data_IF_321265926948
#
_entry.id   IF_321265926948
#
_cell.length_a   1.000
_cell.length_b   1.000
_cell.length_c   1.000
_cell.angle_alpha   90.00
_cell.angle_beta   90.00
_cell.angle_gamma   90.00
#
_symmetry.space_group_name_H-M   'P 1'
#
loop_
_entity.id
_entity.type
_entity.pdbx_description
1 polymer ?
#
# COMPACT_ATOMS: atom_id res chain seq x y z
N UNK A 1 -3.80 -11.85 3.03
CA UNK A 1 -4.37 -12.94 2.96
C UNK A 1 -5.27 -12.28 1.37
N UNK A 2 -5.69 -11.25 1.33
CA UNK A 2 -6.48 -10.66 0.37
C UNK A 2 -4.87 -10.37 -1.20
N UNK A 3 -4.28 -9.85 -0.49
CA UNK A 3 -2.71 -9.71 -1.52
C UNK A 3 -2.70 -11.11 -2.02
N UNK A 4 -2.61 -12.15 -1.69
CA UNK A 4 -2.21 -13.64 -1.92
C UNK A 4 -3.20 -13.83 -2.41
N UNK A 5 -4.66 -13.94 -2.16
CA UNK A 5 -5.63 -14.05 -3.34
C UNK A 5 -5.61 -13.28 -4.60
N UNK A 6 -5.45 -12.56 -4.87
CA UNK A 6 -5.51 -11.68 -6.26
C UNK A 6 -4.20 -11.66 -6.59
N UNK A 7 -3.18 -11.91 -6.29
CA UNK A 7 -1.88 -12.47 -6.78
C UNK A 7 -1.70 -14.13 -7.50
N UNK A 8 -2.95 -15.14 -6.81
CA UNK A 8 -2.96 -16.32 -7.02
C UNK A 8 -3.77 -16.55 -8.56
N UNK A 9 -5.00 -15.61 -8.94
CA UNK A 9 -5.41 -15.81 -9.73
C UNK A 9 -5.20 -14.91 -10.97
N UNK A 10 -5.00 -14.89 -12.48
CA UNK A 10 -4.70 -14.19 -14.05
C UNK A 10 -6.19 -13.28 -13.91
N UNK A 11 -7.31 -13.98 -13.65
CA UNK A 11 -8.05 -12.75 -13.91
C UNK A 11 -8.61 -12.99 -11.84
N UNK A 12 -9.26 -11.92 -11.55
CA UNK A 12 -9.16 -11.59 -9.96
C UNK A 12 -10.67 -11.06 -10.22
N UNK A 13 -11.26 -12.49 -8.87
CA UNK A 13 -12.95 -11.80 -8.65
C UNK A 13 -12.90 -9.76 -8.15
N UNK A 14 -13.65 -9.27 -8.93
CA UNK A 14 -13.91 -8.40 -8.28
C UNK A 14 -14.74 -7.75 -7.06
N UNK A 15 -14.89 -8.68 -6.58
CA UNK A 15 -15.47 -8.46 -5.02
C UNK A 15 -14.10 -9.00 -4.00
N UNK A 16 -13.46 -9.95 -4.23
CA UNK A 16 -12.22 -10.01 -3.38
C UNK A 16 -11.32 -8.35 -3.50
N UNK A 17 -11.05 -7.54 -4.88
CA UNK A 17 -10.90 -6.16 -4.75
C UNK A 17 -11.45 -5.05 -3.47
N UNK A 18 -12.74 -4.90 -4.26
CA UNK A 18 -13.63 -4.69 -3.05
C UNK A 18 -13.24 -4.68 -2.01
N UNK A 19 -13.09 -6.02 -1.00
CA UNK A 19 -13.05 -5.94 0.11
C UNK A 19 -11.28 -5.91 0.43
N UNK A 20 -10.63 -5.60 -0.43
CA UNK A 20 -9.21 -5.37 0.22
C UNK A 20 -9.18 -3.34 0.15
N UNK A 21 -9.98 -3.07 -0.89
CA UNK A 21 -10.30 -1.32 -1.23
C UNK A 21 -10.78 -1.28 0.18
N UNK A 22 -11.95 -1.77 0.59
CA UNK A 22 -12.76 -1.55 2.20
C UNK A 22 -11.77 -1.39 3.05
N UNK A 23 -10.80 -2.49 3.48
CA UNK A 23 -9.99 -2.98 4.27
C UNK A 23 -9.29 -1.64 4.75
N UNK A 24 -8.03 -1.29 3.20
CA UNK A 24 -7.52 -0.20 3.27
C UNK A 24 -7.94 1.38 3.63
N UNK A 25 -9.13 1.28 3.12
CA UNK A 25 -10.17 2.63 3.66
C UNK A 25 -10.30 2.76 5.25
N UNK A 26 -10.70 1.48 5.75
CA UNK A 26 -10.90 1.24 7.39
C UNK A 26 -9.61 1.33 7.88
N UNK A 27 -8.46 0.75 7.93
CA UNK A 27 -6.89 1.32 7.91
C UNK A 27 -6.65 2.96 8.37
N UNK A 28 -7.21 3.36 7.41
CA UNK A 28 -6.68 5.04 6.95
C UNK A 28 -7.71 5.69 7.99
N UNK A 29 -8.92 5.52 7.86
CA UNK A 29 -9.71 5.69 8.56
C UNK A 29 -9.68 6.05 10.10
N UNK A 30 -8.85 4.56 10.79
CA UNK A 30 -8.46 4.35 11.98
C UNK A 30 -7.24 4.93 12.58
N UNK A 31 -6.34 4.89 11.56
CA UNK A 31 -5.04 5.38 11.64
C UNK A 31 -5.24 6.75 11.87
N UNK A 32 -6.20 7.66 11.54
CA UNK A 32 -6.42 9.06 11.53
C UNK A 32 -6.92 9.23 12.81
N UNK A 33 -8.33 8.55 13.06
CA UNK A 33 -8.34 8.09 14.55
C UNK A 33 -7.53 8.29 15.57
N UNK A 34 -6.63 7.34 15.88
CA UNK A 34 -5.57 6.94 16.80
C UNK A 34 -4.85 8.06 16.78
N UNK A 35 -4.49 9.12 15.57
CA UNK A 35 -3.43 9.83 15.45
C UNK A 35 -4.11 11.46 16.63
N UNK A 36 -5.10 11.16 16.07
CA UNK A 36 -6.08 12.63 16.54
C UNK A 36 -6.11 12.17 17.94
N UNK A 37 -5.89 11.22 18.39
CA UNK A 37 -6.55 10.88 20.10
C UNK A 37 -5.46 11.00 20.94
N UNK A 38 -4.23 10.38 19.95
CA UNK A 38 -2.69 10.80 20.89
C UNK A 38 -2.02 12.06 20.88
N UNK A 39 -2.69 13.03 19.56
CA UNK A 39 -2.44 14.30 19.79
C UNK A 39 -3.13 14.89 20.82
N UNK A 40 -4.28 14.70 20.84
CA UNK A 40 -5.40 14.97 21.85
C UNK A 40 -4.80 15.14 23.46
N UNK A 41 -4.10 13.81 23.77
CA UNK A 41 -3.50 13.60 25.03
C UNK A 41 -2.22 13.98 24.77
N UNK A 42 -1.45 14.62 23.71
CA UNK A 42 -0.31 15.04 24.12
C UNK A 42 -0.64 16.68 24.19
N UNK A 43 -1.61 17.30 23.62
CA UNK A 43 -1.82 18.72 24.10
C UNK A 43 -2.23 18.80 25.88
N UNK A 44 -3.21 17.75 26.04
CA UNK A 44 -3.61 17.60 27.64
C UNK A 44 -2.56 17.70 28.63
N UNK A 45 -1.27 16.90 28.28
CA UNK A 45 -0.54 16.77 29.23
C UNK A 45 0.40 18.00 29.25
N UNK A 46 0.73 18.78 27.67
CA UNK A 46 1.38 20.04 27.81
C UNK A 46 0.81 21.02 28.67
N UNK A 47 -0.69 20.83 28.69
CA UNK A 47 -1.55 21.58 29.52
C UNK A 47 -1.63 21.86 30.91
N UNK A 48 -1.31 20.68 31.17
CA UNK A 48 -1.13 20.12 32.41
C UNK A 48 0.01 20.61 33.49
N UNK A 49 1.17 20.00 32.35
CA UNK A 49 2.12 20.71 33.27
C UNK A 49 2.80 21.92 33.04
N UNK A 50 1.80 23.02 32.60
CA UNK A 50 2.40 24.69 32.51
C UNK A 50 1.26 24.84 33.66
N UNK A 51 1.05 23.91 34.61
CA UNK A 51 0.27 24.20 35.74
C UNK A 51 0.70 23.52 36.69
N UNK A 52 1.32 22.15 36.81
CA UNK A 52 2.04 21.47 37.68
C UNK A 52 2.43 20.45 37.07
N UNK A 53 4.15 20.80 36.87
CA UNK A 53 4.97 19.42 36.33
C UNK A 53 5.03 18.78 36.93
N UNK A 54 4.89 18.05 38.37
CA UNK A 54 4.85 16.66 39.09
C UNK A 54 4.23 16.07 39.53
N UNK A 55 2.55 16.05 39.08
CA UNK A 55 1.56 14.84 39.45
C UNK A 55 1.62 13.94 39.15
N UNK A 56 1.43 13.05 39.32
CA UNK A 56 0.88 11.61 39.15
C UNK A 56 0.35 11.28 37.69
N UNK A 57 -0.95 12.11 37.62
CA UNK A 57 -1.39 11.78 36.36
C UNK A 57 -0.72 12.19 35.54
N UNK A 58 -0.14 13.70 35.33
CA UNK A 58 1.00 13.92 34.03
C UNK A 58 1.80 12.69 33.70
N UNK A 59 2.81 12.34 34.93
CA UNK A 59 3.54 11.40 34.72
C UNK A 59 2.61 9.57 33.75
N UNK A 60 1.51 9.43 34.31
CA UNK A 60 0.50 8.26 34.01
C UNK A 60 0.15 8.66 32.83
N UNK A 61 -0.11 10.00 32.07
CA UNK A 61 -0.65 10.01 31.24
C UNK A 61 0.67 10.09 29.90
N UNK A 62 2.28 10.85 30.35
CA UNK A 62 3.10 10.37 29.46
C UNK A 62 3.51 9.12 28.67
N UNK A 63 3.68 8.14 30.17
CA UNK A 63 3.87 6.98 30.15
C UNK A 63 2.79 6.39 29.26
N UNK A 64 1.55 6.09 29.17
CA UNK A 64 0.47 5.86 28.20
C UNK A 64 0.61 6.45 27.03
N UNK A 65 1.00 7.77 26.34
CA UNK A 65 1.27 8.42 25.36
C UNK A 65 2.47 7.73 24.44
N UNK A 66 3.11 7.42 24.99
CA UNK A 66 4.58 7.00 24.64
C UNK A 66 4.69 5.42 24.24
N UNK A 67 3.70 4.58 25.28
CA UNK A 67 3.62 3.36 24.69
C UNK A 67 2.85 3.26 23.26
N UNK A 68 1.37 3.79 23.81
CA UNK A 68 0.54 4.04 22.50
C UNK A 68 1.10 4.67 21.29
N UNK A 69 1.98 5.61 21.09
CA UNK A 69 2.59 6.49 20.10
C UNK A 69 3.30 4.99 19.73
N UNK A 70 4.04 4.68 20.52
CA UNK A 70 5.25 3.56 19.69
C UNK A 70 4.24 2.44 18.75
N UNK A 71 3.22 1.75 20.01
CA UNK A 71 2.15 0.48 19.25
C UNK A 71 1.97 1.36 17.92
N UNK A 72 1.62 2.09 17.90
CA UNK A 72 1.23 2.96 16.50
C UNK A 72 2.01 3.37 15.35
N UNK A 73 3.25 3.27 15.80
CA UNK A 73 4.29 3.73 14.87
C UNK A 73 4.47 2.02 14.22
N UNK A 74 4.70 1.15 15.29
CA UNK A 74 5.00 -0.24 15.15
C UNK A 74 4.17 -1.22 13.70
N UNK A 75 2.58 -0.87 14.22
CA UNK A 75 1.46 -1.23 13.32
C UNK A 75 1.51 -0.45 12.10
N UNK A 76 1.99 0.57 11.82
CA UNK A 76 1.68 1.56 10.71
C UNK A 76 3.22 0.92 9.84
N UNK A 77 4.42 0.61 10.46
CA UNK A 77 5.31 -0.02 9.92
C UNK A 77 5.27 -1.65 9.16
N UNK A 78 4.60 -2.21 10.01
CA UNK A 78 4.44 -3.42 9.51
C UNK A 78 3.16 -3.31 8.38
N UNK A 79 2.37 -2.36 8.54
CA UNK A 79 1.14 -2.09 7.07
C UNK A 79 2.33 -1.69 5.87
N UNK A 80 2.86 -0.70 6.09
CA UNK A 80 3.86 0.12 5.04
C UNK A 80 4.55 -1.12 4.46
N UNK A 81 5.05 -1.86 5.49
CA UNK A 81 6.09 -3.27 4.44
C UNK A 81 4.89 -4.63 4.03
N UNK A 82 3.72 -4.51 4.63
CA UNK A 82 3.26 -5.27 3.61
C UNK A 82 2.58 -4.43 2.35
N UNK A 83 2.06 -3.35 2.09
CA UNK A 83 2.03 -3.00 0.80
C UNK A 83 3.20 -3.01 -0.37
N UNK A 84 4.65 -2.35 0.19
CA UNK A 84 5.61 -2.98 -0.21
C UNK A 84 5.43 -4.00 -0.51
N UNK A 85 5.70 -4.98 0.14
CA UNK A 85 5.95 -6.47 -0.35
C UNK A 85 4.40 -7.06 -1.60
N UNK A 86 3.48 -6.41 -1.55
CA UNK A 86 2.50 -6.42 -2.65
C UNK A 86 2.75 -5.83 -4.06
N UNK A 87 3.44 -4.52 -4.17
CA UNK A 87 4.03 -3.73 -4.64
C UNK A 87 4.97 -4.77 -5.66
N UNK A 88 6.43 -5.36 -4.96
CA UNK A 88 7.34 -6.23 -5.60
C UNK A 88 6.96 -7.25 -6.38
N UNK A 89 5.74 -7.89 -5.80
CA UNK A 89 4.62 -9.36 -6.01
C UNK A 89 4.29 -8.89 -7.59
N UNK A 90 3.45 -7.59 -7.50
CA UNK A 90 2.86 -7.02 -8.77
C UNK A 90 3.89 -6.72 -10.18
N UNK A 91 4.84 -6.25 -9.51
CA UNK A 91 5.90 -5.54 -10.29
C UNK A 91 6.67 -7.35 -11.07
N UNK A 92 6.55 -8.08 -10.20
CA UNK A 92 7.63 -9.29 -10.72
C UNK A 92 6.69 -10.29 -11.42
N UNK A 93 5.25 -9.93 -11.13
CA UNK A 93 4.36 -10.76 -12.24
C UNK A 93 4.11 -9.53 -13.45
N UNK A 94 4.47 -7.97 -13.31
CA UNK A 94 4.51 -7.86 -14.80
C UNK A 94 5.78 -8.10 -15.86
N UNK A 95 6.77 -8.19 -14.26
CA UNK A 95 8.07 -8.82 -15.61
C UNK A 95 7.89 -9.98 -16.18
N UNK A 96 7.74 -11.14 -15.31
CA UNK A 96 6.92 -12.73 -15.97
C UNK A 96 6.05 -12.76 -17.22
N UNK A 97 4.91 -11.49 -17.14
CA UNK A 97 4.07 -11.71 -18.52
C UNK A 97 4.71 -10.97 -19.26
N UNK A 98 5.81 -9.86 -19.53
CA UNK A 98 6.58 -9.34 -20.30
C UNK A 98 7.47 -10.42 -21.23
N UNK A 99 8.08 -10.71 -20.10
CA UNK A 99 9.11 -12.21 -20.61
C UNK A 99 8.10 -13.06 -21.05
N UNK A 100 6.93 -13.66 -21.76
CA UNK A 100 6.07 -14.59 -21.93
C UNK A 100 5.86 -14.07 -23.07
N UNK A 101 6.24 -12.70 -23.42
CA UNK A 101 5.63 -11.90 -24.41
C UNK A 101 6.64 -12.03 -25.71
N UNK A 102 8.05 -12.73 -24.93
CA UNK A 102 9.45 -12.48 -25.79
C UNK A 102 10.26 -10.87 -25.38
N UNK A 103 9.87 -10.52 -24.31
CA UNK A 103 10.10 -8.97 -24.01
C UNK A 103 11.34 -9.08 -22.60
N UNK A 104 12.49 -9.32 -22.87
CA UNK A 104 12.94 -9.06 -21.79
C UNK A 104 13.35 -7.95 -21.10
N UNK A 105 12.97 -7.31 -19.86
CA UNK A 105 13.13 -5.70 -19.11
C UNK A 105 13.53 -6.05 -17.82
N UNK A 106 14.90 -5.41 -17.78
CA UNK A 106 15.43 -5.29 -16.35
C UNK A 106 14.87 -4.76 -15.54
N UNK A 107 15.15 -4.60 -13.85
CA UNK A 107 14.52 -3.96 -13.09
C UNK A 107 14.31 -2.80 -13.28
N UNK A 108 14.85 -2.19 -13.60
CA UNK A 108 15.15 -0.18 -13.69
C UNK A 108 14.19 0.25 -14.83
N UNK A 109 14.60 -0.72 -16.37
CA UNK A 109 13.44 -0.29 -17.60
C UNK A 109 12.00 -0.46 -16.72
N UNK A 110 11.92 -1.99 -15.60
CA UNK A 110 10.14 -2.02 -15.41
C UNK A 110 10.12 -0.47 -14.88
N UNK A 111 10.91 0.00 -13.50
CA UNK A 111 10.10 0.81 -12.72
C UNK A 111 9.61 2.04 -13.98
N UNK A 112 11.19 2.20 -14.32
CA UNK A 112 10.67 3.44 -15.29
C UNK A 112 8.77 3.27 -16.40
N UNK A 113 8.67 2.03 -16.44
CA UNK A 113 7.49 1.96 -17.29
C UNK A 113 6.33 1.91 -16.52
N UNK A 114 6.45 1.50 -14.98
CA UNK A 114 5.52 1.93 -14.21
C UNK A 114 5.69 3.05 -13.67
N UNK A 115 6.33 4.03 -13.21
CA UNK A 115 6.14 5.40 -13.49
C UNK A 115 5.92 5.95 -14.79
N UNK A 116 5.92 6.16 -15.55
CA UNK A 116 5.31 6.57 -16.60
C UNK A 116 4.14 6.67 -16.82
N UNK A 117 3.45 5.52 -16.28
CA UNK A 117 1.98 5.82 -15.82
C UNK A 117 0.97 5.72 -17.29
N UNK A 118 1.91 5.47 -18.33
CA UNK A 118 0.89 5.09 -19.71
C UNK A 118 0.96 3.46 -19.76
N UNK A 119 -0.26 3.07 -19.88
CA UNK A 119 0.00 1.46 -19.88
C UNK A 119 0.27 1.04 -21.32
N UNK A 120 0.18 2.01 -22.47
CA UNK A 120 0.89 1.40 -23.83
C UNK A 120 2.07 1.44 -23.66
N UNK A 121 2.81 1.95 -22.73
CA UNK A 121 4.38 1.08 -22.91
C UNK A 121 5.00 -0.25 -22.95
N UNK A 122 3.61 -0.81 -22.00
CA UNK A 122 4.20 -2.51 -21.89
C UNK A 122 3.04 -2.82 -23.24
N UNK A 123 2.64 -2.47 -24.27
CA UNK A 123 1.99 -2.73 -25.42
C UNK A 123 3.04 -2.76 -26.43
N UNK A 124 4.27 -1.67 -26.17
CA UNK A 124 4.95 -1.37 -27.82
C UNK A 124 5.99 -2.62 -27.98
N UNK A 125 5.40 -2.88 -29.15
CA UNK A 125 6.52 -4.33 -29.50
C UNK A 125 5.75 -5.21 -28.98
N UNK A 126 4.79 -5.86 -28.65
CA UNK A 126 4.05 -7.04 -28.45
C UNK A 126 2.93 -7.33 -29.49
N UNK A 127 2.98 -8.07 -30.66
CA UNK A 127 2.01 -9.00 -31.36
C UNK A 127 1.04 -9.41 -30.86
N UNK A 128 -0.38 -8.06 -30.85
CA UNK A 128 -1.45 -8.37 -30.29
C UNK A 128 -2.34 -9.61 -31.30
N UNK A 129 -2.13 -10.16 -31.70
CA UNK A 129 -2.98 -10.84 -32.55
C UNK A 129 -3.04 -12.48 -31.92
N UNK A 130 -2.83 -12.85 -31.40
CA UNK A 130 -2.94 -13.92 -30.76
C UNK A 130 -4.03 -13.73 -29.09
N UNK A 131 -4.86 -14.51 -29.15
CA UNK A 131 -5.67 -14.73 -27.36
C UNK A 131 -4.45 -13.97 -26.58
N UNK A 132 -3.42 -15.44 -26.52
CA UNK A 132 -2.12 -15.41 -25.35
C UNK A 132 -2.07 -13.95 -25.07
N UNK A 133 -1.72 -13.01 -26.05
CA UNK A 133 -0.91 -11.53 -25.98
C UNK A 133 -2.19 -10.85 -25.18
N UNK A 134 -3.33 -11.09 -25.85
CA UNK A 134 -4.58 -10.04 -25.20
C UNK A 134 -4.84 -10.06 -23.70
N UNK A 135 -4.86 -12.16 -23.38
CA UNK A 135 -4.59 -12.40 -22.02
C UNK A 135 -3.46 -11.77 -21.26
N UNK A 136 -2.08 -11.78 -21.65
CA UNK A 136 -0.79 -11.27 -21.01
C UNK A 136 -0.93 -10.31 -20.87
N UNK A 137 -1.65 -8.80 -21.49
CA UNK A 137 -1.98 -7.37 -21.47
C UNK A 137 -3.14 -7.10 -20.58
N UNK A 138 -3.91 -8.00 -20.36
CA UNK A 138 -4.90 -7.58 -19.94
C UNK A 138 -4.66 -7.52 -18.24
N UNK A 139 -3.52 -8.67 -17.86
CA UNK A 139 -2.82 -9.15 -16.43
C UNK A 139 -2.12 -8.25 -16.16
N UNK A 140 -1.33 -7.60 -17.60
CA UNK A 140 -0.24 -6.70 -17.31
C UNK A 140 -1.19 -5.45 -16.36
N UNK A 141 -2.04 -4.57 -17.38
CA UNK A 141 -2.87 -3.76 -17.20
C UNK A 141 -3.55 -3.68 -15.84
N UNK A 142 -3.81 -4.82 -14.74
CA UNK A 142 -4.62 -5.15 -14.06
C UNK A 142 -3.94 -5.17 -12.64
N UNK A 143 -2.41 -5.00 -13.27
CA UNK A 143 -1.15 -5.46 -12.02
C UNK A 143 -0.74 -3.78 -12.14
N UNK A 144 -0.58 -3.07 -13.19
CA UNK A 144 -0.75 -1.87 -12.57
C UNK A 144 -1.23 -1.09 -11.89
N UNK A 145 -2.78 -1.14 -12.84
CA UNK A 145 -3.77 -0.78 -11.50
C UNK A 145 -3.68 -0.95 -10.04
N UNK A 146 -3.66 -1.98 -9.69
CA UNK A 146 -3.06 -2.58 -8.59
C UNK A 146 -1.70 -1.00 -7.88
N UNK A 147 -0.53 -1.66 -8.69
CA UNK A 147 0.81 -0.85 -7.70
C UNK A 147 0.21 0.76 -8.30
N UNK A 148 -0.70 1.36 -8.88
CA UNK A 148 -0.93 3.33 -8.80
C UNK A 148 -2.14 3.17 -7.33
N UNK A 149 -3.09 1.99 -7.39
CA UNK A 149 -4.16 2.71 -6.10
C UNK A 149 -2.95 2.17 -5.07
N UNK A 150 -2.35 1.05 -4.74
CA UNK A 150 -1.36 1.09 -3.45
C UNK A 150 -0.42 2.12 -3.07
N UNK A 151 0.43 2.85 -4.51
CA UNK A 151 1.24 4.07 -4.01
C UNK A 151 0.01 5.38 -3.66
N UNK A 152 -1.05 5.53 -4.57
CA UNK A 152 -2.25 6.60 -3.60
C UNK A 152 -2.63 6.17 -2.35
N UNK A 153 -2.56 4.86 -1.94
CA UNK A 153 -2.95 4.52 -0.63
C UNK A 153 -1.92 5.26 0.40
N UNK A 154 -0.69 4.89 0.27
CA UNK A 154 0.70 4.98 0.42
C UNK A 154 0.62 6.92 0.82
N UNK A 155 0.79 7.33 -0.33
CA UNK A 155 0.99 9.08 -0.26
C UNK A 155 -0.03 9.37 0.53
N UNK A 156 -1.37 9.27 1.05
CA UNK A 156 -2.34 9.87 1.80
C UNK A 156 -2.15 9.12 3.14
N UNK A 157 -1.61 8.68 3.60
CA UNK A 157 -1.51 8.07 5.04
C UNK A 157 -0.66 8.64 5.66
#
# INVERSE_FOLDING_TARGET
KKHSEILSAPQTDEKVKQELDDMMTDIKKTANKVRGKLKGIEQSIESEESVNKSSADVRIKKTQHSTLSRKFVEVMTEYNRTQTDYRERCKGRIQRQLEITGRTTTNEELENMIEAGDPGVFTQGIMVDTQAAKQTLADIEARHADIVKLETSIRDL
#
